data_IF_058727163449
#
_entry.id   IF_058727163449
#
_cell.length_a   1.000
_cell.length_b   1.000
_cell.length_c   1.000
_cell.angle_alpha   90.00
_cell.angle_beta   90.00
_cell.angle_gamma   90.00
#
_symmetry.space_group_name_H-M   'P 1'
#
loop_
_entity.id
_entity.type
_entity.pdbx_description
1 polymer ?
#
# COMPACT_ATOMS: atom_id res chain seq x y z
N UNK A 1 34.90 -6.54 -50.96
CA UNK A 1 33.92 -7.00 -50.22
C UNK A 1 33.41 -7.84 -48.98
N UNK A 2 34.32 -8.35 -48.81
CA UNK A 2 34.44 -8.69 -47.30
C UNK A 2 35.01 -8.44 -46.08
N UNK A 3 35.50 -7.40 -45.97
CA UNK A 3 36.01 -6.15 -44.79
C UNK A 3 35.28 -5.43 -44.68
N UNK A 4 34.22 -4.89 -46.04
CA UNK A 4 32.96 -4.03 -45.55
C UNK A 4 31.90 -4.19 -44.68
N UNK A 5 31.52 -5.72 -45.34
CA UNK A 5 30.81 -6.49 -44.69
C UNK A 5 31.21 -6.50 -43.22
N UNK A 6 32.07 -6.57 -42.74
CA UNK A 6 32.36 -6.86 -41.07
C UNK A 6 32.60 -5.65 -40.91
N UNK A 7 33.24 -4.68 -41.35
CA UNK A 7 33.20 -3.31 -40.57
C UNK A 7 31.11 -3.03 -40.37
N UNK A 8 30.91 -2.83 -41.40
CA UNK A 8 29.06 -2.45 -41.25
C UNK A 8 28.43 -3.23 -40.45
N UNK A 9 28.43 -4.40 -40.60
CA UNK A 9 27.64 -5.39 -39.59
C UNK A 9 28.43 -5.31 -38.58
N UNK A 10 29.42 -5.30 -37.95
CA UNK A 10 30.21 -4.51 -36.70
C UNK A 10 29.56 -3.68 -36.41
N UNK A 11 29.59 -1.99 -36.62
CA UNK A 11 28.36 -1.16 -36.89
C UNK A 11 27.64 -0.92 -36.44
N UNK A 12 26.23 -2.49 -36.83
CA UNK A 12 25.30 -2.52 -36.38
C UNK A 12 25.02 -3.27 -35.20
N UNK A 13 25.43 -4.13 -35.20
CA UNK A 13 25.87 -5.42 -33.85
C UNK A 13 26.25 -5.63 -32.82
N UNK A 14 27.85 -4.64 -32.65
CA UNK A 14 28.83 -5.02 -32.06
C UNK A 14 29.20 -6.12 -31.77
N UNK A 15 29.20 -7.31 -32.47
CA UNK A 15 29.66 -8.53 -32.66
C UNK A 15 30.05 -8.71 -33.92
N UNK A 16 31.44 -9.49 -34.37
CA UNK A 16 31.34 -10.06 -35.88
C UNK A 16 30.43 -11.27 -35.92
N UNK A 17 29.65 -11.27 -37.16
CA UNK A 17 28.95 -12.21 -37.30
C UNK A 17 29.77 -12.99 -38.64
N UNK A 18 29.49 -14.31 -38.96
CA UNK A 18 29.86 -14.83 -40.23
C UNK A 18 28.88 -14.65 -41.62
N UNK A 19 29.85 -14.46 -42.88
CA UNK A 19 28.55 -13.91 -43.71
C UNK A 19 27.41 -14.40 -43.80
N UNK A 20 27.46 -16.22 -43.96
CA UNK A 20 26.59 -16.95 -43.88
C UNK A 20 25.26 -16.49 -43.28
N UNK A 21 25.42 -15.73 -41.77
CA UNK A 21 24.24 -15.18 -41.24
C UNK A 21 23.83 -13.84 -41.67
N UNK A 22 24.27 -13.41 -42.49
CA UNK A 22 24.06 -11.78 -42.84
C UNK A 22 22.89 -12.32 -44.04
N UNK A 23 21.83 -11.60 -43.59
CA UNK A 23 20.77 -11.83 -44.71
C UNK A 23 21.68 -10.92 -45.91
N UNK A 24 20.94 -11.63 -47.22
CA UNK A 24 21.49 -11.22 -48.72
C UNK A 24 21.10 -9.98 -49.37
N UNK A 25 20.01 -10.14 -48.90
CA UNK A 25 19.41 -8.45 -49.10
C UNK A 25 20.26 -7.52 -48.72
N UNK A 26 21.22 -7.42 -47.60
CA UNK A 26 21.87 -6.90 -46.88
C UNK A 26 23.39 -6.90 -47.29
N UNK A 27 24.20 -7.98 -47.80
CA UNK A 27 25.20 -8.36 -48.35
C UNK A 27 24.85 -7.81 -50.05
N UNK A 28 23.87 -7.60 -50.58
CA UNK A 28 24.01 -7.45 -52.04
C UNK A 28 23.61 -5.65 -51.73
N UNK A 29 23.28 -5.22 -51.00
CA UNK A 29 23.16 -3.45 -50.82
C UNK A 29 24.86 -3.08 -50.60
N UNK A 30 25.48 -3.71 -49.70
CA UNK A 30 26.67 -3.80 -48.94
C UNK A 30 27.71 -3.44 -50.41
N UNK A 31 27.06 -4.97 -51.50
CA UNK A 31 28.18 -5.10 -52.10
C UNK A 31 28.14 -3.60 -53.16
N UNK A 32 26.79 -3.81 -53.93
CA UNK A 32 26.26 -2.52 -54.75
C UNK A 32 26.94 -1.24 -55.00
N UNK A 33 26.63 -1.19 -53.24
CA UNK A 33 27.30 0.35 -52.53
C UNK A 33 28.87 0.80 -52.99
N UNK A 34 29.72 -0.66 -53.04
CA UNK A 34 30.63 -0.32 -53.05
C UNK A 34 31.54 -0.79 -54.79
N UNK A 35 30.53 -0.94 -55.48
CA UNK A 35 30.64 -1.08 -57.00
C UNK A 35 31.58 -2.59 -56.86
N UNK A 36 31.32 -3.29 -55.93
CA UNK A 36 31.46 -5.26 -56.34
C UNK A 36 30.86 -6.01 -56.18
N UNK A 37 30.82 -7.19 -57.58
CA UNK A 37 30.20 -8.30 -57.49
C UNK A 37 29.67 -8.64 -56.49
N UNK A 38 28.16 -9.17 -55.80
CA UNK A 38 28.05 -10.24 -54.62
C UNK A 38 27.84 -11.39 -55.51
N UNK A 39 28.67 -12.33 -54.36
CA UNK A 39 29.25 -13.81 -54.56
C UNK A 39 28.84 -14.74 -53.38
N UNK A 40 27.95 -15.11 -52.89
CA UNK A 40 27.84 -15.80 -51.30
C UNK A 40 29.10 -16.86 -51.57
N UNK A 41 29.53 -17.46 -52.52
CA UNK A 41 30.47 -18.68 -52.33
C UNK A 41 31.68 -18.23 -51.98
N UNK A 42 31.85 -16.74 -52.70
CA UNK A 42 33.44 -16.22 -52.15
C UNK A 42 33.64 -15.26 -51.01
N UNK A 43 32.13 -15.09 -50.34
CA UNK A 43 32.28 -14.78 -48.93
C UNK A 43 32.47 -16.14 -47.80
N UNK A 44 31.88 -16.89 -48.14
CA UNK A 44 32.03 -18.59 -47.30
C UNK A 44 33.30 -18.72 -47.11
N UNK A 45 34.33 -18.67 -48.96
CA UNK A 45 35.74 -18.97 -48.42
C UNK A 45 36.25 -17.71 -47.42
N UNK A 46 36.12 -16.83 -47.73
CA UNK A 46 36.85 -16.22 -47.23
C UNK A 46 36.51 -16.21 -45.62
N UNK A 47 35.44 -16.31 -44.89
CA UNK A 47 35.22 -17.17 -43.52
C UNK A 47 36.11 -17.81 -43.23
N UNK A 48 36.29 -18.72 -43.63
CA UNK A 48 37.54 -19.65 -43.76
C UNK A 48 38.95 -18.90 -43.53
N UNK A 49 39.15 -17.99 -44.22
CA UNK A 49 40.55 -17.33 -44.75
C UNK A 49 41.37 -16.46 -43.97
N UNK A 50 42.75 -16.84 -43.61
CA UNK A 50 43.81 -15.72 -43.38
C UNK A 50 43.14 -14.33 -43.32
N UNK A 51 42.97 -13.98 -44.35
CA UNK A 51 42.65 -12.79 -44.64
C UNK A 51 41.29 -11.98 -43.69
N UNK A 52 40.44 -13.12 -43.31
CA UNK A 52 39.48 -12.84 -42.26
C UNK A 52 40.21 -12.10 -41.11
N UNK A 53 41.17 -12.85 -40.45
CA UNK A 53 42.04 -12.46 -39.42
C UNK A 53 42.11 -10.89 -38.84
N UNK A 54 43.17 -10.57 -40.24
CA UNK A 54 43.82 -9.99 -39.90
C UNK A 54 42.71 -8.26 -40.37
N UNK A 55 41.54 -8.47 -41.32
CA UNK A 55 40.03 -7.71 -40.86
C UNK A 55 39.62 -7.50 -40.03
N UNK A 56 39.49 -8.39 -39.01
CA UNK A 56 39.28 -8.35 -37.76
C UNK A 56 39.97 -7.56 -37.19
N UNK A 57 40.90 -7.87 -36.75
CA UNK A 57 42.23 -6.49 -36.15
C UNK A 57 41.89 -5.58 -36.92
N UNK A 58 41.91 -5.17 -38.15
CA UNK A 58 42.05 -4.11 -38.64
C UNK A 58 40.50 -3.44 -38.54
N UNK A 59 39.41 -3.99 -38.30
CA UNK A 59 38.13 -3.23 -37.76
C UNK A 59 38.37 -2.43 -36.59
N UNK A 60 38.56 -3.75 -35.36
CA UNK A 60 38.77 -3.20 -34.24
C UNK A 60 39.75 -2.29 -33.52
N UNK A 61 40.78 -2.40 -34.51
CA UNK A 61 41.79 -1.07 -34.72
C UNK A 61 40.90 0.26 -34.73
N UNK A 62 40.35 0.29 -36.34
CA UNK A 62 39.43 1.13 -36.70
C UNK A 62 38.87 1.72 -36.04
N UNK A 63 38.07 0.61 -34.63
CA UNK A 63 36.42 1.45 -34.48
C UNK A 63 37.33 1.88 -32.62
N UNK A 64 38.53 0.80 -32.38
CA UNK A 64 39.13 1.44 -30.82
C UNK A 64 38.53 0.25 -30.26
N UNK A 65 37.58 -0.81 -30.66
CA UNK A 65 37.46 -2.11 -29.75
C UNK A 65 38.26 -2.91 -29.29
N UNK A 66 38.24 -3.41 -27.99
CA UNK A 66 39.00 -4.13 -27.32
C UNK A 66 37.90 -5.72 -27.93
N UNK A 67 38.88 -7.27 -27.68
CA UNK A 67 38.12 -8.07 -28.22
C UNK A 67 37.85 -8.91 -26.87
N UNK A 68 36.28 -9.53 -27.16
CA UNK A 68 36.15 -10.00 -25.87
C UNK A 68 36.59 -11.22 -24.93
N UNK A 69 37.87 -10.73 -24.32
CA UNK A 69 38.63 -11.77 -23.76
C UNK A 69 38.24 -11.73 -22.18
N UNK A 70 39.40 -12.09 -21.97
CA UNK A 70 38.72 -12.41 -20.08
C UNK A 70 39.00 -11.22 -19.13
N UNK A 71 39.03 -10.24 -19.59
CA UNK A 71 39.12 -8.95 -18.74
C UNK A 71 37.11 -8.40 -19.05
N UNK A 72 37.03 -8.81 -20.47
CA UNK A 72 35.60 -8.48 -20.74
C UNK A 72 34.47 -9.74 -20.22
N UNK A 73 34.87 -10.67 -20.17
CA UNK A 73 33.97 -11.84 -19.08
C UNK A 73 34.11 -11.15 -17.63
N UNK A 74 35.09 -10.90 -17.03
CA UNK A 74 35.64 -10.42 -15.55
C UNK A 74 33.91 -9.44 -15.23
N UNK A 75 34.31 -8.10 -16.44
CA UNK A 75 33.20 -6.72 -16.26
C UNK A 75 31.90 -7.34 -16.45
N UNK A 76 31.86 -8.12 -17.55
CA UNK A 76 30.78 -8.74 -17.68
C UNK A 76 29.51 -9.90 -16.60
N UNK A 77 30.48 -10.38 -16.07
CA UNK A 77 30.23 -11.43 -14.72
C UNK A 77 29.68 -10.36 -13.72
N UNK A 78 30.91 -9.53 -13.27
CA UNK A 78 30.26 -8.45 -12.34
C UNK A 78 29.43 -7.41 -12.39
N UNK A 79 28.98 -7.09 -13.65
CA UNK A 79 27.71 -6.49 -14.08
C UNK A 79 26.78 -6.80 -14.25
N UNK A 80 26.40 -7.70 -14.26
CA UNK A 80 25.62 -8.94 -14.14
C UNK A 80 25.04 -9.49 -12.49
N UNK A 81 26.23 -9.66 -12.00
CA UNK A 81 25.74 -10.01 -10.30
C UNK A 81 25.60 -8.65 -9.67
N UNK A 82 25.72 -7.34 -10.05
CA UNK A 82 25.37 -6.02 -10.07
C UNK A 82 23.87 -5.57 -9.95
N UNK A 83 23.42 -6.18 -11.31
CA UNK A 83 22.17 -5.74 -12.36
C UNK A 83 21.35 -6.71 -11.22
N UNK A 84 22.06 -7.99 -10.85
CA UNK A 84 21.10 -9.11 -10.15
C UNK A 84 20.40 -8.58 -8.85
N UNK A 85 21.13 -7.52 -8.12
CA UNK A 85 20.94 -7.03 -6.91
C UNK A 85 19.24 -6.54 -7.19
N UNK A 86 19.14 -6.10 -7.83
CA UNK A 86 17.88 -4.89 -8.40
C UNK A 86 17.04 -5.75 -9.52
N UNK A 87 17.08 -6.59 -10.45
CA UNK A 87 16.83 -7.35 -11.43
C UNK A 87 16.12 -8.85 -11.25
N UNK A 88 15.15 -8.99 -11.90
CA UNK A 88 14.49 -10.30 -11.34
C UNK A 88 14.40 -10.86 -13.34
N UNK A 89 14.09 -9.96 -14.20
CA UNK A 89 14.05 -10.27 -15.77
C UNK A 89 15.63 -10.20 -16.01
N UNK A 90 16.10 -11.76 -16.92
CA UNK A 90 16.93 -12.05 -17.30
C UNK A 90 17.30 -10.82 -18.75
N UNK A 91 16.30 -10.63 -19.55
CA UNK A 91 16.63 -9.40 -20.72
C UNK A 91 17.05 -8.33 -19.82
N UNK A 92 16.54 -7.90 -18.84
CA UNK A 92 17.20 -6.69 -17.78
C UNK A 92 18.46 -6.33 -17.65
N UNK A 93 18.88 -7.73 -17.03
CA UNK A 93 20.20 -7.70 -16.69
C UNK A 93 21.12 -8.04 -18.42
N UNK A 94 20.68 -8.65 -19.08
CA UNK A 94 21.37 -8.58 -19.94
C UNK A 94 21.56 -7.59 -20.77
N UNK A 95 20.90 -6.77 -20.94
CA UNK A 95 20.25 -5.26 -21.39
C UNK A 95 21.66 -4.33 -20.97
N UNK A 96 21.71 -4.28 -19.55
CA UNK A 96 22.90 -3.58 -18.69
C UNK A 96 23.94 -4.16 -18.93
N UNK A 97 24.50 -5.67 -18.96
CA UNK A 97 25.51 -5.99 -20.06
C UNK A 97 26.01 -5.39 -20.96
N UNK A 98 25.45 -5.57 -21.93
CA UNK A 98 25.68 -4.56 -23.00
C UNK A 98 25.95 -3.50 -22.86
N UNK A 99 24.81 -2.77 -22.51
CA UNK A 99 25.32 -1.17 -22.28
C UNK A 99 26.73 -1.07 -21.71
N UNK A 100 27.14 -1.58 -20.49
CA UNK A 100 28.52 -1.67 -19.95
C UNK A 100 29.23 -2.15 -21.10
N UNK A 101 29.05 -3.43 -21.38
CA UNK A 101 30.67 -3.72 -22.80
C UNK A 101 30.45 -2.56 -23.67
N UNK A 102 30.09 -2.53 -24.34
CA UNK A 102 29.78 -1.02 -25.34
C UNK A 102 30.11 -0.11 -24.92
N UNK A 103 30.08 0.60 -23.51
CA UNK A 103 30.74 1.81 -22.47
C UNK A 103 32.16 1.70 -22.65
N UNK A 104 32.90 0.18 -22.71
CA UNK A 104 34.06 0.35 -21.84
C UNK A 104 34.43 -0.37 -23.50
N UNK A 105 34.10 -0.47 -24.48
CA UNK A 105 34.76 -0.76 -25.40
C UNK A 105 35.22 -2.04 -26.28
N UNK A 106 34.13 -3.00 -25.16
CA UNK A 106 34.22 -3.89 -25.48
C UNK A 106 33.75 -4.79 -26.74
N UNK A 107 34.00 -5.67 -27.62
CA UNK A 107 33.16 -6.37 -28.79
C UNK A 107 31.81 -7.35 -28.07
N UNK A 108 31.03 -7.63 -28.21
CA UNK A 108 29.58 -8.17 -28.02
C UNK A 108 30.13 -9.65 -28.06
N UNK A 109 29.72 -10.32 -26.68
CA UNK A 109 29.82 -12.18 -27.00
C UNK A 109 28.41 -12.61 -27.97
N UNK A 110 28.14 -13.81 -28.03
CA UNK A 110 26.85 -14.05 -28.83
C UNK A 110 25.84 -14.27 -27.43
N UNK A 111 24.85 -13.66 -27.94
CA UNK A 111 23.59 -13.39 -27.50
C UNK A 111 23.24 -15.04 -26.25
N UNK A 112 23.05 -16.08 -26.64
CA UNK A 112 23.54 -17.05 -25.68
C UNK A 112 24.31 -16.88 -25.04
N UNK A 113 25.55 -16.96 -24.97
CA UNK A 113 26.59 -16.51 -23.96
C UNK A 113 25.98 -15.09 -22.82
N UNK A 114 25.62 -14.17 -23.50
CA UNK A 114 24.83 -13.17 -22.25
C UNK A 114 24.12 -13.50 -21.64
N UNK A 115 23.01 -14.63 -22.46
CA UNK A 115 21.60 -14.72 -21.41
C UNK A 115 22.14 -15.93 -20.26
N UNK A 116 23.03 -16.97 -20.98
CA UNK A 116 23.56 -18.29 -20.18
C UNK A 116 24.13 -17.45 -19.02
N UNK A 117 24.96 -16.58 -18.95
CA UNK A 117 25.93 -16.05 -17.91
C UNK A 117 25.02 -15.33 -17.32
N UNK A 118 24.20 -14.25 -17.62
CA UNK A 118 23.11 -13.25 -16.81
C UNK A 118 22.35 -14.41 -15.78
N UNK A 119 21.81 -15.49 -16.60
CA UNK A 119 20.87 -16.85 -15.74
C UNK A 119 21.42 -17.14 -14.56
N UNK A 120 23.26 -17.66 -14.63
CA UNK A 120 23.84 -18.19 -13.65
C UNK A 120 24.06 -17.02 -12.26
N UNK A 121 24.26 -15.91 -12.86
CA UNK A 121 24.46 -14.59 -12.15
C UNK A 121 23.63 -14.12 -11.08
N UNK A 122 22.47 -14.21 -12.04
CA UNK A 122 21.29 -14.06 -11.12
C UNK A 122 20.84 -15.16 -9.74
N UNK A 123 20.98 -16.61 -10.81
CA UNK A 123 20.60 -18.00 -9.62
C UNK A 123 21.85 -17.75 -7.87
N UNK A 124 23.13 -17.07 -8.59
CA UNK A 124 24.24 -17.04 -7.56
C UNK A 124 23.69 -16.15 -6.56
N UNK A 125 23.40 -14.98 -7.33
CA UNK A 125 23.23 -13.56 -6.65
C UNK A 125 22.16 -13.74 -5.34
N UNK A 126 20.77 -14.67 -6.11
CA UNK A 126 19.54 -15.03 -5.33
C UNK A 126 19.88 -15.88 -4.32
N UNK A 127 20.82 -17.10 -4.22
CA UNK A 127 21.21 -17.56 -3.65
C UNK A 127 22.19 -17.23 -2.52
N UNK A 128 23.13 -16.47 -2.57
CA UNK A 128 23.78 -15.90 -1.59
C UNK A 128 23.03 -14.94 -1.14
N UNK A 129 22.18 -14.25 -1.11
CA UNK A 129 21.04 -13.50 -0.56
C UNK A 129 20.16 -14.53 0.78
N UNK A 130 19.26 -15.82 0.28
CA UNK A 130 19.03 -16.61 1.03
C UNK A 130 19.54 -17.30 1.92
N UNK A 131 20.83 -17.33 1.66
CA UNK A 131 21.93 -17.99 2.31
C UNK A 131 22.52 -16.89 3.73
N UNK A 132 22.67 -15.65 3.21
CA UNK A 132 22.79 -14.57 4.16
C UNK A 132 21.56 -14.91 4.97
N UNK A 133 20.50 -15.02 4.50
CA UNK A 133 19.04 -14.67 6.01
C UNK A 133 18.58 -16.18 6.37
N UNK A 134 19.22 -17.43 5.68
CA UNK A 134 19.19 -18.30 6.72
C UNK A 134 20.22 -18.86 7.21
N UNK A 135 21.19 -17.85 7.68
CA UNK A 135 22.67 -17.94 8.63
C UNK A 135 22.53 -17.19 9.55
N UNK A 136 21.20 -15.32 9.45
CA UNK A 136 21.64 -14.64 9.93
C UNK A 136 20.10 -15.13 11.21
N UNK A 137 19.20 -15.86 10.46
CA UNK A 137 17.84 -16.52 11.43
C UNK A 137 18.08 -17.58 12.63
N UNK A 138 19.68 -18.38 12.75
CA UNK A 138 19.65 -19.03 13.49
C UNK A 138 18.73 -20.43 14.06
N UNK A 139 19.19 -21.24 14.76
CA UNK A 139 18.33 -22.32 14.90
C UNK A 139 17.07 -22.26 15.43
N UNK A 140 17.17 -21.16 16.13
CA UNK A 140 15.53 -21.03 16.92
C UNK A 140 14.48 -20.34 15.87
N UNK A 141 15.14 -19.60 14.77
CA UNK A 141 14.15 -18.65 13.71
C UNK A 141 13.97 -19.99 12.85
N UNK A 142 15.19 -21.10 12.65
CA UNK A 142 14.82 -22.03 11.42
C UNK A 142 13.93 -22.62 11.93
N UNK A 143 13.67 -23.25 13.20
CA UNK A 143 12.96 -24.07 13.73
C UNK A 143 11.66 -23.87 14.15
N UNK A 144 11.45 -21.99 14.29
CA UNK A 144 9.91 -21.48 14.44
C UNK A 144 9.41 -21.50 12.86
N UNK A 145 9.87 -20.98 11.95
CA UNK A 145 9.76 -21.14 10.36
C UNK A 145 9.39 -22.27 10.06
N UNK A 146 9.91 -23.61 10.63
CA UNK A 146 9.54 -24.66 10.20
C UNK A 146 8.26 -25.20 10.59
N UNK A 147 7.73 -24.49 11.31
CA UNK A 147 6.44 -24.89 12.06
C UNK A 147 5.54 -24.42 11.04
N UNK A 148 5.64 -23.44 10.63
CA UNK A 148 4.46 -23.06 9.31
C UNK A 148 3.90 -24.06 8.51
N UNK A 149 4.74 -25.16 7.71
CA UNK A 149 4.81 -26.19 7.01
C UNK A 149 4.25 -27.51 7.55
N UNK A 150 3.78 -27.49 8.81
CA UNK A 150 3.57 -28.55 9.89
C UNK A 150 1.61 -28.68 9.97
N UNK A 151 1.21 -29.19 9.71
CA UNK A 151 -0.09 -29.67 9.99
C UNK A 151 -0.46 -30.38 10.63
N UNK A 152 -0.33 -29.19 11.68
CA UNK A 152 -1.19 -29.70 13.46
C UNK A 152 -2.49 -30.10 13.66
N UNK A 153 -3.06 -30.17 14.83
CA UNK A 153 -4.14 -30.57 15.32
C UNK A 153 -5.53 -29.79 14.94
N UNK A 154 -5.43 -29.12 13.94
CA UNK A 154 -6.39 -28.40 13.29
C UNK A 154 -7.66 -29.48 12.58
N UNK A 155 -8.55 -28.83 12.99
CA UNK A 155 -9.93 -29.81 12.62
C UNK A 155 -10.06 -29.40 11.32
N UNK A 156 -9.78 -28.29 10.77
CA UNK A 156 -9.52 -28.11 9.14
C UNK A 156 -8.43 -28.88 8.46
N UNK A 157 -7.28 -29.13 9.04
CA UNK A 157 -6.30 -30.28 8.39
C UNK A 157 -5.46 -29.02 7.40
N UNK A 158 -5.55 -27.79 7.99
CA UNK A 158 -4.96 -26.41 7.08
C UNK A 158 -3.19 -26.46 7.97
N UNK A 159 -2.35 -26.13 7.28
CA UNK A 159 -0.85 -25.92 7.87
C UNK A 159 -0.84 -24.14 7.84
N UNK A 160 -0.75 -23.58 8.85
CA UNK A 160 -0.23 -22.42 9.42
C UNK A 160 -0.14 -21.67 8.02
N UNK A 161 0.97 -21.71 7.45
CA UNK A 161 1.48 -20.90 5.38
C UNK A 161 0.44 -20.93 4.62
N UNK A 162 -0.69 -21.92 4.87
CA UNK A 162 -2.24 -21.84 4.01
C UNK A 162 -2.99 -20.97 4.69
N UNK A 163 -3.15 -20.83 5.85
CA UNK A 163 -4.11 -20.35 6.44
C UNK A 163 -3.65 -18.70 6.40
N UNK A 164 -2.17 -18.22 6.33
CA UNK A 164 -2.06 -17.19 5.99
C UNK A 164 -2.09 -16.15 4.88
N UNK A 165 -2.47 -17.10 4.04
CA UNK A 165 -2.81 -16.78 2.54
C UNK A 165 -4.19 -16.04 2.21
N UNK A 166 -5.00 -16.69 3.24
CA UNK A 166 -6.57 -16.27 3.21
C UNK A 166 -6.92 -14.63 2.85
N UNK A 167 -7.73 -14.28 2.39
CA UNK A 167 -8.22 -12.97 2.09
C UNK A 167 -8.70 -12.63 3.30
N UNK A 168 -8.79 -10.83 3.63
CA UNK A 168 -9.61 -10.78 4.65
C UNK A 168 -11.57 -11.52 4.67
N UNK A 169 -12.18 -11.13 5.37
CA UNK A 169 -13.71 -11.68 5.49
C UNK A 169 -14.12 -10.31 5.36
N UNK A 170 -15.49 -10.79 5.02
CA UNK A 170 -16.66 -9.60 4.89
C UNK A 170 -16.32 -8.33 6.19
N UNK A 171 -16.66 -7.28 5.80
CA UNK A 171 -16.48 -5.87 6.56
C UNK A 171 -17.76 -5.64 7.54
N UNK A 172 -18.04 -6.78 8.79
CA UNK A 172 -18.77 -7.13 9.72
C UNK A 172 -18.06 -7.37 10.97
N UNK A 173 -18.98 -7.39 11.97
CA UNK A 173 -18.09 -7.15 13.19
C UNK A 173 -17.16 -8.69 13.78
N UNK A 174 -17.92 -9.57 13.57
CA UNK A 174 -16.91 -11.22 13.18
C UNK A 174 -15.79 -10.74 12.14
N UNK A 175 -15.71 -10.46 11.40
CA UNK A 175 -14.80 -9.82 9.90
C UNK A 175 -13.57 -9.05 10.89
N UNK A 176 -14.19 -8.13 11.66
CA UNK A 176 -13.15 -7.27 12.17
C UNK A 176 -12.60 -8.25 13.25
N UNK A 177 -13.29 -9.09 13.65
CA UNK A 177 -12.24 -9.92 15.12
C UNK A 177 -11.42 -10.85 14.39
N UNK A 178 -12.08 -10.93 13.02
CA UNK A 178 -10.94 -12.03 12.62
C UNK A 178 -9.80 -11.32 11.75
N UNK A 179 -10.18 -10.49 11.09
CA UNK A 179 -8.83 -9.71 10.44
C UNK A 179 -7.61 -9.21 11.81
N UNK A 180 -8.20 -8.66 12.98
CA UNK A 180 -7.17 -8.55 14.05
C UNK A 180 -6.69 -9.24 14.58
N UNK A 181 -6.96 -10.70 14.60
CA UNK A 181 -6.64 -12.05 15.06
C UNK A 181 -5.29 -12.73 14.31
N UNK A 182 -5.77 -12.35 12.40
CA UNK A 182 -5.28 -12.62 11.66
C UNK A 182 -3.67 -11.50 11.59
N UNK A 183 -4.32 -10.07 12.05
CA UNK A 183 -3.00 -9.11 12.37
C UNK A 183 -2.20 -9.65 13.05
N UNK A 184 -2.66 -9.81 14.69
CA UNK A 184 -2.28 -10.42 15.90
C UNK A 184 -0.75 -11.79 15.38
N UNK A 185 -1.82 -12.43 14.91
CA UNK A 185 -0.84 -13.53 14.51
C UNK A 185 0.36 -13.41 13.48
N UNK A 186 -0.10 -12.44 12.52
CA UNK A 186 1.28 -12.43 11.44
C UNK A 186 2.26 -11.55 12.17
N UNK A 187 2.09 -10.68 13.22
CA UNK A 187 2.90 -9.64 14.14
C UNK A 187 3.66 -10.64 14.51
N UNK A 188 3.09 -11.49 15.06
CA UNK A 188 3.89 -12.65 16.13
C UNK A 188 4.84 -13.10 15.10
N UNK A 189 4.67 -13.69 13.91
CA UNK A 189 5.32 -14.03 13.20
C UNK A 189 6.55 -13.35 12.19
N UNK A 190 6.09 -12.19 12.36
CA UNK A 190 6.97 -11.02 11.54
C UNK A 190 8.62 -10.49 12.22
N UNK A 191 8.40 -11.29 13.60
CA UNK A 191 9.88 -11.24 14.70
C UNK A 191 11.04 -10.97 13.58
N UNK A 192 10.95 -12.06 12.65
CA UNK A 192 12.13 -12.21 12.06
C UNK A 192 12.19 -11.54 10.44
N UNK A 193 11.43 -10.83 10.03
CA UNK A 193 11.42 -9.92 8.90
C UNK A 193 12.45 -8.73 8.57
N UNK A 194 12.82 -8.47 10.29
CA UNK A 194 13.92 -7.47 10.28
C UNK A 194 15.08 -7.65 9.29
N UNK A 195 15.48 -9.06 9.02
CA UNK A 195 16.42 -9.47 8.31
C UNK A 195 16.68 -8.92 7.11
N UNK A 196 14.78 -8.87 6.35
CA UNK A 196 14.78 -8.44 5.20
C UNK A 196 15.28 -6.76 4.42
N UNK A 197 15.78 -6.16 5.52
CA UNK A 197 15.96 -4.67 5.36
C UNK A 197 16.83 -4.33 4.56
N UNK A 198 18.13 -5.42 4.05
CA UNK A 198 19.46 -5.64 3.42
C UNK A 198 18.67 -5.78 2.02
N UNK A 199 18.07 -6.44 1.75
CA UNK A 199 17.28 -7.26 0.81
C UNK A 199 16.41 -5.79 -0.11
N UNK A 200 16.87 -6.20 -0.98
CA UNK A 200 15.74 -4.86 -2.71
C UNK A 200 14.29 -5.40 -1.97
N UNK A 201 13.62 -4.54 -2.35
CA UNK A 201 12.25 -4.66 -2.24
C UNK A 201 11.78 -5.31 -3.53
N UNK A 202 12.38 -5.31 -5.10
CA UNK A 202 12.20 -6.24 -5.79
C UNK A 202 11.94 -7.76 -5.43
N UNK A 203 13.03 -7.82 -4.94
CA UNK A 203 13.57 -9.63 -5.09
C UNK A 203 12.35 -10.23 -3.28
N UNK A 204 11.92 -9.26 -2.84
CA UNK A 204 11.19 -9.29 -1.69
C UNK A 204 9.48 -9.49 -2.12
N UNK A 205 9.26 -8.85 -3.41
CA UNK A 205 8.03 -8.60 -3.76
C UNK A 205 7.81 -10.04 -4.76
N UNK A 206 9.05 -10.09 -5.21
CA UNK A 206 9.31 -11.97 -6.43
C UNK A 206 8.83 -13.07 -5.37
N UNK A 207 9.80 -12.79 -4.25
CA UNK A 207 9.64 -14.06 -3.49
C UNK A 207 8.57 -14.25 -2.51
N UNK A 208 7.67 -13.40 -2.13
CA UNK A 208 6.34 -13.15 -1.96
C UNK A 208 5.29 -13.37 -2.76
N UNK A 209 5.20 -13.29 -3.71
CA UNK A 209 4.42 -13.61 -4.84
C UNK A 209 4.85 -15.22 -5.40
N UNK A 210 6.00 -16.00 -5.45
CA UNK A 210 6.55 -17.15 -5.37
C UNK A 210 6.06 -17.74 -4.04
N UNK A 211 6.17 -17.52 -2.90
CA UNK A 211 5.44 -18.20 -1.39
C UNK A 211 3.84 -17.83 -1.23
N UNK A 212 2.84 -16.99 -2.27
CA UNK A 212 1.95 -17.16 -2.11
C UNK A 212 1.14 -18.42 -3.08
N UNK A 213 1.78 -18.52 -4.38
CA UNK A 213 1.61 -19.63 -5.32
C UNK A 213 1.60 -20.85 -4.61
N UNK A 214 2.82 -20.82 -3.57
CA UNK A 214 3.28 -22.55 -3.34
C UNK A 214 2.41 -23.15 -2.17
N UNK A 215 1.77 -24.26 -2.05
CA UNK A 215 1.22 -25.03 -0.86
C UNK A 215 2.73 -25.22 0.09
N UNK A 216 2.18 -25.50 1.33
CA UNK A 216 3.17 -26.09 2.19
C UNK A 216 4.08 -26.92 1.90
N UNK A 217 3.71 -28.49 0.50
CA UNK A 217 4.26 -29.40 0.82
C UNK A 217 5.88 -29.15 -0.78
N UNK A 218 5.16 -27.87 -1.50
CA UNK A 218 5.90 -27.57 -2.09
C UNK A 218 7.10 -26.77 -1.72
N UNK A 219 6.83 -26.45 -0.15
CA UNK A 219 7.35 -25.41 0.52
C UNK A 219 8.84 -26.46 0.60
N UNK A 220 8.19 -27.19 1.63
CA UNK A 220 9.32 -28.28 2.19
C UNK A 220 10.06 -28.98 1.23
N UNK A 221 9.48 -29.14 0.10
CA UNK A 221 10.36 -29.33 -1.20
C UNK A 221 11.50 -28.79 -2.03
N UNK A 222 11.13 -27.35 -1.48
CA UNK A 222 12.15 -25.89 -1.97
C UNK A 222 13.64 -26.22 -0.51
N UNK A 223 14.79 -25.98 -1.58
CA UNK A 223 16.22 -25.75 -0.75
C UNK A 223 15.77 -25.06 0.39
N UNK A 224 16.34 -25.36 1.65
CA UNK A 224 16.17 -24.92 2.64
C UNK A 224 16.24 -22.84 3.26
N UNK A 225 17.65 -22.55 2.75
CA UNK A 225 17.36 -21.08 2.61
C UNK A 225 16.80 -20.33 1.70
N UNK A 226 16.49 -20.95 0.74
CA UNK A 226 15.15 -20.34 0.35
C UNK A 226 13.76 -20.07 0.21
N UNK A 227 13.46 -21.17 1.07
CA UNK A 227 12.03 -21.42 1.82
C UNK A 227 12.44 -20.46 3.02
N UNK A 228 13.20 -19.97 3.61
CA UNK A 228 13.12 -19.31 4.55
C UNK A 228 13.09 -18.04 3.85
N UNK A 229 14.03 -17.44 2.88
CA UNK A 229 13.84 -16.48 2.71
C UNK A 229 12.14 -15.98 1.55
N UNK A 230 11.60 -16.97 1.38
CA UNK A 230 10.74 -16.80 0.69
C UNK A 230 9.48 -16.58 1.82
N UNK A 231 9.44 -17.38 2.78
CA UNK A 231 8.75 -17.27 3.96
C UNK A 231 8.48 -16.44 4.44
N UNK A 232 9.94 -15.27 4.85
CA UNK A 232 9.89 -14.04 5.43
C UNK A 232 9.18 -12.93 4.64
N UNK A 233 9.38 -12.99 2.98
CA UNK A 233 9.01 -12.22 2.45
C UNK A 233 7.36 -12.28 2.23
N UNK A 234 6.95 -13.13 2.25
CA UNK A 234 5.13 -13.37 2.26
C UNK A 234 4.63 -13.15 3.54
N UNK A 235 5.30 -13.61 4.89
CA UNK A 235 4.81 -13.04 6.00
C UNK A 235 4.86 -11.18 6.24
N UNK A 236 6.27 -10.58 5.74
CA UNK A 236 6.09 -9.05 5.65
C UNK A 236 5.24 -8.54 4.66
N UNK A 237 4.82 -9.42 3.34
CA UNK A 237 3.64 -8.91 2.30
C UNK A 237 2.07 -8.89 3.12
N UNK A 238 1.91 -10.19 3.63
CA UNK A 238 1.09 -10.17 4.26
C UNK A 238 0.64 -9.26 5.60
N UNK A 239 1.51 -8.75 6.72
CA UNK A 239 1.52 -8.18 7.45
C UNK A 239 0.91 -6.77 6.73
N UNK A 240 1.62 -6.22 5.90
CA UNK A 240 1.18 -4.96 5.29
C UNK A 240 0.03 -5.14 4.93
N UNK A 241 -0.27 -6.49 4.12
CA UNK A 241 -1.76 -6.50 3.33
C UNK A 241 -2.78 -6.26 4.60
N UNK A 242 -2.56 -7.12 5.77
CA UNK A 242 -3.35 -6.47 6.69
C UNK A 242 -3.81 -5.83 7.07
N UNK A 243 -2.87 -4.85 7.14
CA UNK A 243 -2.50 -3.62 8.02
C UNK A 243 -3.42 -2.77 6.73
N UNK A 244 -3.29 -2.56 5.56
CA UNK A 244 -4.12 -2.00 4.59
C UNK A 244 -6.07 -2.29 5.01
N UNK A 245 -6.35 -3.52 5.12
CA UNK A 245 -7.09 -4.39 5.04
C UNK A 245 -7.95 -3.40 6.12
N UNK A 246 -7.20 -3.62 7.74
CA UNK A 246 -7.38 -2.79 8.84
C UNK A 246 -8.21 -1.39 8.34
N UNK A 247 -7.14 -0.74 7.36
CA UNK A 247 -7.49 0.77 7.50
C UNK A 247 -9.08 0.84 6.74
N UNK A 248 -9.16 -0.04 5.69
CA UNK A 248 -9.96 -0.24 4.79
C UNK A 248 -11.43 -0.63 5.60
N UNK A 249 -11.12 -1.50 6.24
CA UNK A 249 -12.46 -1.96 6.97
C UNK A 249 -13.11 -0.51 8.06
N UNK A 250 -11.69 0.08 8.73
CA UNK A 250 -12.28 0.93 10.00
C UNK A 250 -13.11 2.42 9.14
N UNK A 251 -12.30 2.82 7.77
CA UNK A 251 -13.07 3.56 7.34
C UNK A 251 -14.24 3.38 6.54
N UNK A 252 -14.65 2.01 6.07
CA UNK A 252 -16.05 1.24 5.54
C UNK A 252 -16.72 1.54 7.26
N UNK A 253 -16.62 0.80 7.47
CA UNK A 253 -17.64 0.88 8.94
C UNK A 253 -17.50 2.44 9.16
N UNK A 254 -16.86 3.17 9.88
CA UNK A 254 -17.36 4.71 10.17
C UNK A 254 -17.79 5.22 9.10
N UNK A 255 -18.28 4.85 7.54
CA UNK A 255 -19.06 5.92 6.37
C UNK A 255 -20.17 5.35 7.08
N UNK A 256 -20.23 3.92 7.31
CA UNK A 256 -21.54 3.17 7.24
C UNK A 256 -22.30 4.20 8.35
N UNK A 257 -21.38 4.33 9.89
CA UNK A 257 -22.02 4.51 10.65
C UNK A 257 -22.74 6.19 10.59
N UNK A 258 -21.84 7.18 9.95
CA UNK A 258 -22.07 8.51 9.56
C UNK A 258 -23.38 8.35 8.54
N UNK A 259 -23.50 7.44 7.15
CA UNK A 259 -24.85 7.15 6.65
C UNK A 259 -25.81 6.98 7.50
N UNK A 260 -25.86 6.07 8.24
CA UNK A 260 -26.88 5.54 8.97
C UNK A 260 -27.41 6.35 9.73
N UNK A 261 -26.29 7.80 10.84
CA UNK A 261 -26.81 8.73 11.06
C UNK A 261 -27.69 9.90 10.54
N UNK A 262 -26.91 10.21 9.08
CA UNK A 262 -27.80 11.17 7.97
C UNK A 262 -29.23 10.65 7.63
N UNK A 263 -29.24 9.17 7.29
CA UNK A 263 -30.61 8.71 6.95
C UNK A 263 -31.53 8.85 8.46
N UNK A 264 -31.03 8.63 9.32
CA UNK A 264 -31.58 8.93 10.77
C UNK A 264 -32.14 10.11 11.15
N UNK A 265 -31.69 11.14 10.71
CA UNK A 265 -31.64 12.61 10.91
C UNK A 265 -32.68 12.85 9.83
N UNK A 266 -32.74 12.67 8.54
CA UNK A 266 -33.88 12.77 7.61
C UNK A 266 -35.04 12.16 7.81
N UNK A 267 -35.10 11.08 7.98
CA UNK A 267 -36.11 9.99 8.83
C UNK A 267 -36.71 11.44 9.87
N UNK A 268 -36.43 11.73 10.88
CA UNK A 268 -36.77 12.57 12.19
C UNK A 268 -36.85 13.47 11.58
N UNK A 269 -36.68 14.51 10.66
CA UNK A 269 -37.45 15.41 9.66
C UNK A 269 -38.33 15.53 9.42
N UNK A 270 -38.49 14.32 8.98
CA UNK A 270 -39.98 14.15 8.11
C UNK A 270 -40.63 13.97 8.78
N UNK A 271 -40.63 12.84 9.70
CA UNK A 271 -41.73 12.70 10.21
C UNK A 271 -42.27 13.66 11.91
N UNK A 272 -41.17 14.61 11.86
CA UNK A 272 -41.75 15.83 12.42
C UNK A 272 -42.15 16.80 11.93
N UNK A 273 -42.32 16.84 10.19
CA UNK A 273 -42.61 17.81 9.47
C UNK A 273 -44.04 18.55 9.90
N UNK A 274 -45.05 17.85 10.53
CA UNK A 274 -46.57 18.55 10.60
C UNK A 274 -46.37 19.45 11.96
N UNK A 275 -45.42 18.93 12.64
CA UNK A 275 -44.76 20.06 14.26
C UNK A 275 -44.06 21.18 13.64
N UNK A 276 -43.25 21.30 12.96
CA UNK A 276 -42.68 22.29 12.28
C UNK A 276 -43.45 23.33 11.59
N UNK A 277 -44.42 22.64 10.77
CA UNK A 277 -45.75 23.29 10.30
C UNK A 277 -46.35 24.31 11.00
N UNK A 278 -46.67 23.58 12.21
CA UNK A 278 -47.22 23.68 13.09
C UNK A 278 -46.86 24.96 13.84
N UNK A 279 -45.60 25.18 13.96
CA UNK A 279 -44.45 25.99 14.71
C UNK A 279 -44.47 27.28 13.86
N UNK A 280 -43.97 27.13 12.50
CA UNK A 280 -44.26 28.19 11.69
C UNK A 280 -46.08 29.15 11.33
N UNK A 281 -46.62 28.35 11.57
CA UNK A 281 -48.31 29.03 11.53
C UNK A 281 -48.18 29.73 12.96
N UNK A 282 -47.91 29.04 13.90
CA UNK A 282 -47.88 29.96 14.97
C UNK A 282 -47.44 30.87 15.02
N UNK A 283 -45.88 30.79 14.73
CA UNK A 283 -45.06 32.26 14.38
C UNK A 283 -45.82 33.23 13.86
N UNK A 284 -46.30 33.00 12.72
CA UNK A 284 -46.76 34.11 11.76
C UNK A 284 -48.42 34.38 12.45
N UNK A 285 -48.63 33.82 13.35
CA UNK A 285 -50.01 34.01 14.26
C UNK A 285 -49.38 34.71 15.10
N UNK A 286 -48.21 34.51 15.98
CA UNK A 286 -47.80 36.33 16.71
C UNK A 286 -46.88 37.07 15.96
N UNK A 287 -46.97 37.02 14.88
CA UNK A 287 -46.74 38.06 14.31
C UNK A 287 -47.56 38.96 13.94
N UNK A 288 -48.95 38.36 13.32
CA UNK A 288 -50.15 39.22 13.16
C UNK A 288 -50.68 40.11 14.30
N UNK A 289 -50.54 39.11 15.71
CA UNK A 289 -51.13 39.72 16.75
C UNK A 289 -49.82 41.04 17.32
N UNK A 290 -48.45 40.59 17.08
CA UNK A 290 -47.74 41.92 17.32
C UNK A 290 -48.32 43.20 16.61
N UNK A 291 -48.36 43.03 15.15
CA UNK A 291 -48.53 43.98 14.53
C UNK A 291 -49.87 44.66 14.21
N UNK A 292 -51.09 43.85 15.24
CA UNK A 292 -52.20 44.57 14.89
C UNK A 292 -52.50 45.64 15.88
N UNK A 293 -53.57 46.71 15.37
CA UNK A 293 -54.03 47.70 16.04
C UNK A 293 -54.59 47.47 17.69
N UNK A 294 -54.39 46.59 18.29
CA UNK A 294 -55.02 46.19 19.65
C UNK A 294 -54.19 46.91 20.85
N UNK A 295 -55.03 46.91 21.45
CA UNK A 295 -53.86 47.09 22.96
C UNK A 295 -53.05 46.38 23.38
N UNK A 296 -51.40 46.83 24.56
CA UNK A 296 -50.81 46.23 24.58
C UNK A 296 -51.06 44.95 25.48
N UNK A 297 -52.45 45.11 26.27
CA UNK A 297 -52.74 44.03 27.14
C UNK A 297 -53.47 42.95 26.73
N UNK A 298 -53.89 43.52 25.12
CA UNK A 298 -54.97 42.46 24.62
C UNK A 298 -54.02 41.53 23.38
N UNK A 299 -52.95 42.42 23.05
CA UNK A 299 -51.60 41.62 22.24
C UNK A 299 -50.86 40.41 23.15
N UNK A 300 -50.52 41.15 24.30
CA UNK A 300 -49.78 40.21 25.54
C UNK A 300 -50.95 38.90 26.01
N UNK A 301 -52.22 39.05 25.95
CA UNK A 301 -53.04 37.95 26.08
C UNK A 301 -53.16 37.03 24.81
N UNK A 302 -53.18 37.42 23.61
CA UNK A 302 -53.47 36.61 22.46
C UNK A 302 -51.52 35.84 22.68
N UNK A 303 -50.81 36.43 22.36
CA UNK A 303 -49.26 35.98 22.69
C UNK A 303 -49.04 34.95 23.52
N UNK A 304 -49.77 35.36 24.80
CA UNK A 304 -49.79 33.58 25.83
C UNK A 304 -50.48 32.67 25.58
N UNK A 305 -51.97 33.17 24.59
CA UNK A 305 -53.27 31.97 24.59
C UNK A 305 -52.58 31.18 23.30
N UNK A 306 -51.48 32.18 22.67
CA UNK A 306 -50.81 30.77 21.22
C UNK A 306 -49.97 29.97 22.32
N UNK A 307 -49.08 30.26 22.67
CA UNK A 307 -47.56 29.80 23.16
C UNK A 307 -48.48 28.93 24.09
N UNK A 308 -48.91 28.81 25.26
CA UNK A 308 -49.36 28.19 25.72
C UNK A 308 -50.63 26.97 25.85
N UNK A 309 -51.05 27.19 24.33
CA UNK A 309 -51.97 26.36 24.45
C UNK A 309 -51.34 24.76 23.28
N UNK A 310 -49.98 24.89 23.28
CA UNK A 310 -49.66 23.92 23.08
C UNK A 310 -47.77 23.82 23.64
N UNK A 311 -47.86 23.33 25.07
CA UNK A 311 -46.39 23.20 25.32
C UNK A 311 -45.58 21.99 24.81
N UNK A 312 -45.84 21.10 24.21
CA UNK A 312 -45.18 20.17 24.16
C UNK A 312 -44.58 20.43 22.57
N UNK A 313 -45.11 21.59 22.06
CA UNK A 313 -44.38 22.43 20.76
C UNK A 313 -43.17 23.41 21.08
N UNK A 314 -42.79 23.54 22.41
CA UNK A 314 -42.04 24.54 22.72
C UNK A 314 -41.24 23.66 23.26
N UNK A 315 -41.27 22.41 23.73
CA UNK A 315 -39.91 21.31 24.31
C UNK A 315 -39.51 20.85 22.97
N UNK A 316 -40.30 20.37 22.11
CA UNK A 316 -39.99 20.04 20.71
C UNK A 316 -39.14 21.14 19.96
N UNK A 317 -39.32 22.48 20.07
CA UNK A 317 -38.75 23.54 19.26
C UNK A 317 -37.27 23.56 19.64
N UNK A 318 -37.28 23.43 21.17
CA UNK A 318 -36.13 23.09 21.80
C UNK A 318 -35.01 22.46 21.32
N UNK A 319 -35.59 21.26 21.04
CA UNK A 319 -34.88 19.44 20.99
C UNK A 319 -34.71 19.96 19.24
N UNK A 320 -35.61 20.16 18.63
CA UNK A 320 -35.27 20.25 17.44
C UNK A 320 -34.19 21.76 16.73
N UNK A 321 -33.28 22.46 17.45
CA UNK A 321 -32.77 23.18 17.54
C UNK A 321 -31.70 22.61 17.16
N UNK A 322 -31.14 21.37 17.87
CA UNK A 322 -30.02 20.53 18.62
C UNK A 322 -29.56 20.06 16.64
N UNK A 323 -30.71 19.99 15.67
CA UNK A 323 -30.70 19.21 14.71
C UNK A 323 -30.56 20.79 13.38
N UNK A 324 -30.58 21.91 13.74
CA UNK A 324 -30.14 22.52 13.18
C UNK A 324 -28.80 22.74 12.01
N UNK A 325 -28.75 23.54 11.17
CA UNK A 325 -28.06 23.15 9.95
C UNK A 325 -27.65 21.26 9.78
N UNK A 326 -28.85 20.85 9.95
CA UNK A 326 -28.34 19.55 9.18
C UNK A 326 -27.28 18.54 10.10
N UNK A 327 -27.31 18.57 11.47
CA UNK A 327 -26.66 17.61 12.41
C UNK A 327 -27.04 16.10 12.53
N UNK A 328 -25.98 15.49 11.98
CA UNK A 328 -26.46 14.10 12.08
C UNK A 328 -26.18 13.57 13.73
N UNK A 329 -24.95 14.10 13.98
CA UNK A 329 -24.08 13.99 15.25
C UNK A 329 -25.07 13.42 16.35
N UNK A 330 -26.10 13.63 16.57
CA UNK A 330 -26.87 13.44 17.39
C UNK A 330 -27.08 12.02 17.58
N UNK A 331 -27.15 11.56 16.12
CA UNK A 331 -27.55 9.64 16.25
C UNK A 331 -26.36 9.07 15.38
N UNK A 332 -24.85 9.57 15.45
CA UNK A 332 -23.77 8.64 16.02
C UNK A 332 -23.24 7.85 16.37
N UNK A 333 -23.59 8.41 17.63
CA UNK A 333 -23.57 7.60 19.03
C UNK A 333 -24.17 6.46 19.11
N UNK A 334 -25.94 6.23 18.35
CA UNK A 334 -26.06 4.74 18.60
C UNK A 334 -26.01 3.80 17.61
N UNK A 335 -25.96 4.61 16.32
CA UNK A 335 -24.90 3.65 15.39
C UNK A 335 -23.35 3.30 15.85
N UNK A 336 -22.88 4.26 16.37
CA UNK A 336 -21.15 3.59 16.76
C UNK A 336 -20.96 2.66 17.75
N UNK A 337 -21.96 2.65 18.91
CA UNK A 337 -21.10 2.11 19.91
C UNK A 337 -21.49 0.58 19.59
N UNK A 338 -22.66 -0.05 18.94
CA UNK A 338 -22.39 -1.18 18.77
C UNK A 338 -21.13 -2.00 18.32
N UNK A 339 -20.59 -1.04 18.14
CA UNK A 339 -19.09 -0.84 16.47
C UNK A 339 -18.10 -0.78 17.59
N UNK A 340 -18.34 0.60 18.58
CA UNK A 340 -17.10 0.84 19.81
C UNK A 340 -15.73 0.02 19.95
N UNK A 341 -16.06 -1.05 20.25
CA UNK A 341 -14.97 -1.95 20.97
C UNK A 341 -14.18 -2.75 19.52
N UNK A 342 -15.13 -2.80 18.80
CA UNK A 342 -13.93 -3.51 17.56
C UNK A 342 -13.34 -2.42 17.09
N UNK A 343 -13.60 -1.18 16.81
CA UNK A 343 -13.62 -0.45 15.98
C UNK A 343 -11.88 0.31 16.70
N UNK A 344 -12.46 0.67 18.19
CA UNK A 344 -10.78 0.93 18.79
C UNK A 344 -9.86 -0.25 18.72
N UNK A 345 -10.67 -1.66 18.80
CA UNK A 345 -9.64 -2.39 19.04
C UNK A 345 -8.69 -2.00 17.83
N UNK A 346 -9.17 -1.86 16.57
CA UNK A 346 -8.39 -2.06 15.32
C UNK A 346 -7.61 -0.68 15.30
N UNK A 347 -8.17 0.55 16.20
CA UNK A 347 -7.42 2.12 16.06
C UNK A 347 -5.78 1.01 16.89
N UNK A 348 -6.45 0.62 17.61
CA UNK A 348 -4.98 0.10 19.04
C UNK A 348 -3.91 -0.35 17.90
N UNK A 349 -4.47 -0.86 17.25
CA UNK A 349 -3.18 -1.59 16.59
C UNK A 349 -2.09 -1.56 15.21
N UNK A 350 -3.35 0.27 14.77
CA UNK A 350 -2.52 1.10 13.85
C UNK A 350 -1.25 2.12 14.32
N UNK A 351 -0.26 1.80 13.77
CA UNK A 351 0.87 2.27 14.14
C UNK A 351 0.75 3.71 13.71
N UNK A 352 -0.20 5.13 13.78
CA UNK A 352 -0.75 5.96 13.59
C UNK A 352 0.92 7.27 13.51
N UNK A 353 1.14 7.73 12.60
CA UNK A 353 2.33 8.39 12.86
C UNK A 353 1.55 9.91 11.47
N UNK A 354 2.20 11.45 11.93
CA UNK A 354 1.67 12.29 10.98
C UNK A 354 3.14 12.57 10.15
N UNK A 355 2.86 13.06 8.78
CA UNK A 355 3.97 13.59 8.45
C UNK A 355 4.09 14.76 8.49
N UNK A 356 3.29 15.62 8.97
CA UNK A 356 3.29 17.40 9.27
C UNK A 356 3.60 17.53 10.69
N UNK A 357 4.05 18.59 11.31
CA UNK A 357 4.14 18.76 12.53
C UNK A 357 3.29 18.65 13.56
N UNK A 358 1.94 18.62 12.80
CA UNK A 358 0.96 18.85 13.41
C UNK A 358 0.22 17.50 13.80
N UNK A 359 0.84 17.53 15.59
CA UNK A 359 0.15 16.36 15.82
C UNK A 359 -1.08 15.49 16.67
N UNK A 360 -1.83 16.93 16.61
CA UNK A 360 -3.64 17.35 17.28
C UNK A 360 -4.22 15.52 16.69
N UNK A 361 -3.82 15.10 15.59
CA UNK A 361 -5.10 14.09 15.50
C UNK A 361 -4.38 12.81 16.05
N UNK A 362 -2.96 12.39 15.88
CA UNK A 362 -2.42 11.50 16.89
C UNK A 362 -3.06 11.69 18.45
N UNK A 363 -2.96 12.79 19.08
CA UNK A 363 -3.24 13.21 20.41
C UNK A 363 -4.71 12.67 20.47
N UNK A 364 -5.53 13.01 19.81
CA UNK A 364 -7.02 12.77 19.82
C UNK A 364 -6.95 11.34 19.41
N UNK A 365 -6.64 10.66 18.81
CA UNK A 365 -6.44 9.07 18.73
C UNK A 365 -6.01 8.60 20.23
N UNK A 366 -4.62 8.68 20.55
CA UNK A 366 -4.37 8.19 21.87
C UNK A 366 -5.39 8.72 23.26
N UNK A 367 -5.99 9.51 23.21
CA UNK A 367 -7.02 9.91 23.95
C UNK A 367 -7.91 8.91 23.88
N UNK A 368 -8.39 9.00 22.97
CA UNK A 368 -10.02 7.90 22.66
C UNK A 368 -9.38 6.50 23.14
N UNK A 369 -8.10 5.98 23.14
CA UNK A 369 -6.86 4.59 23.39
C UNK A 369 -7.60 4.59 25.02
N UNK A 370 -6.41 5.43 24.99
CA UNK A 370 -6.65 5.89 26.87
C UNK A 370 -7.80 5.00 27.38
N UNK A 371 -8.95 5.71 27.11
CA UNK A 371 -10.05 5.95 27.76
C UNK A 371 -11.07 5.20 27.17
N UNK A 372 -10.41 3.90 26.18
CA UNK A 372 -11.09 3.19 25.35
C UNK A 372 -12.41 1.81 26.56
N UNK A 373 -11.95 1.80 27.37
CA UNK A 373 -12.43 1.04 28.87
C UNK A 373 -13.56 1.78 29.26
N UNK A 374 -13.90 2.84 28.93
CA UNK A 374 -15.14 3.86 29.54
C UNK A 374 -16.09 3.58 28.59
N UNK A 375 -17.40 2.85 29.03
CA UNK A 375 -18.56 2.87 28.12
C UNK A 375 -19.42 3.80 28.25
N UNK A 376 -19.00 5.04 29.05
CA UNK A 376 -20.25 6.11 28.97
C UNK A 376 -20.70 7.29 27.84
N UNK A 377 -22.01 7.50 27.04
CA UNK A 377 -21.64 8.13 26.00
C UNK A 377 -20.47 9.70 26.63
N UNK A 378 -20.84 10.19 27.89
CA UNK A 378 -19.72 11.20 28.13
C UNK A 378 -18.41 10.78 28.74
N UNK A 379 -17.47 10.76 28.50
CA UNK A 379 -15.98 11.10 29.70
C UNK A 379 -16.22 11.70 30.17
N UNK A 380 -15.99 11.37 32.18
CA UNK A 380 -15.40 12.49 32.86
C UNK A 380 -14.03 12.17 33.41
N UNK A 381 -13.60 12.99 32.86
CA UNK A 381 -12.13 13.34 33.23
C UNK A 381 -11.70 13.29 34.93
N UNK A 382 -10.69 12.43 35.61
CA UNK A 382 -10.69 12.21 36.56
C UNK A 382 -9.19 13.41 36.71
N UNK A 383 -8.99 14.16 37.85
CA UNK A 383 -7.91 14.65 37.84
C UNK A 383 -6.14 14.35 37.77
N UNK A 384 -6.37 12.94 37.70
CA UNK A 384 -5.85 11.95 37.86
C UNK A 384 -4.82 11.48 36.05
N UNK A 385 -5.91 11.68 35.12
CA UNK A 385 -5.93 11.36 34.54
C UNK A 385 -4.95 12.09 33.53
N UNK A 386 -4.03 11.85 32.63
CA UNK A 386 -2.41 12.84 32.42
C UNK A 386 -2.59 12.98 30.74
N UNK A 387 -3.70 12.77 30.04
CA UNK A 387 -3.65 13.10 28.66
C UNK A 387 -5.42 14.54 28.74
N UNK A 388 -4.93 15.82 28.92
CA UNK A 388 -5.89 16.58 28.41
C UNK A 388 -5.46 16.88 27.11
N UNK A 389 -6.74 16.86 26.45
CA UNK A 389 -6.90 17.71 25.48
C UNK A 389 -6.36 19.44 24.88
N UNK A 390 -6.34 19.84 24.22
CA UNK A 390 -5.82 21.22 24.23
C UNK A 390 -6.52 22.32 23.18
N UNK A 391 -6.82 23.09 23.46
CA UNK A 391 -7.37 23.91 21.91
C UNK A 391 -7.25 23.14 20.42
N UNK A 392 -5.82 23.01 19.93
CA UNK A 392 -5.05 22.56 18.93
C UNK A 392 -5.53 21.26 18.49
N UNK A 393 -6.18 20.55 19.40
CA UNK A 393 -6.59 19.37 19.38
C UNK A 393 -8.13 18.88 18.85
N UNK A 394 -8.48 20.34 18.80
CA UNK A 394 -10.35 20.35 18.35
C UNK A 394 -10.19 21.10 17.45
N UNK A 395 -8.98 21.93 16.37
CA UNK A 395 -8.87 22.04 15.19
C UNK A 395 -9.70 21.56 14.05
N UNK A 396 -9.66 20.08 13.72
CA UNK A 396 -10.29 19.67 12.91
C UNK A 396 -11.61 18.92 13.34
N UNK A 397 -12.14 19.60 14.66
CA UNK A 397 -13.60 19.06 14.85
C UNK A 397 -14.51 20.56 14.16
N UNK A 398 -15.75 19.66 13.35
CA UNK A 398 -16.48 20.70 13.03
C UNK A 398 -17.05 21.76 13.93
N UNK A 399 -17.42 22.74 14.10
CA UNK A 399 -18.02 23.65 15.15
C UNK A 399 -19.39 23.19 15.32
N UNK A 400 -20.35 22.79 14.30
CA UNK A 400 -21.60 22.16 14.27
C UNK A 400 -21.51 21.28 15.66
N UNK A 401 -20.20 19.92 15.60
CA UNK A 401 -19.94 19.14 16.62
C UNK A 401 -19.78 19.63 17.97
N UNK A 402 -19.34 20.55 18.34
CA UNK A 402 -18.82 21.14 19.73
C UNK A 402 -19.70 21.19 20.34
N UNK A 403 -21.15 21.66 20.44
CA UNK A 403 -22.25 22.04 21.31
C UNK A 403 -22.64 20.39 21.63
N UNK A 404 -22.78 19.16 20.40
CA UNK A 404 -22.56 17.78 21.34
C UNK A 404 -21.75 17.43 21.97
N UNK A 405 -20.70 17.51 21.67
CA UNK A 405 -19.51 16.90 22.47
C UNK A 405 -19.12 17.28 23.85
N UNK A 406 -19.62 19.24 23.84
CA UNK A 406 -19.05 19.55 25.05
C UNK A 406 -20.35 20.42 25.65
N UNK A 407 -21.62 20.74 25.16
CA UNK A 407 -22.66 21.23 25.11
C UNK A 407 -21.98 23.19 25.19
N UNK A 408 -21.31 23.06 24.79
CA UNK A 408 -20.52 24.67 24.56
C UNK A 408 -20.67 24.94 23.07
N UNK A 409 -20.89 26.28 23.00
CA UNK A 409 -21.00 26.84 21.21
C UNK A 409 -19.32 27.68 21.63
N UNK A 410 -18.58 27.79 22.63
CA UNK A 410 -17.18 29.15 22.36
C UNK A 410 -16.46 27.31 22.94
N UNK A 411 -15.10 27.64 21.99
CA UNK A 411 -13.89 26.16 21.94
C UNK A 411 -13.23 26.27 23.26
N UNK A 412 -13.01 27.60 23.57
CA UNK A 412 -12.58 27.51 24.77
C UNK A 412 -13.53 27.14 26.39
N UNK A 413 -14.48 27.33 25.89
CA UNK A 413 -15.46 26.56 26.95
C UNK A 413 -15.94 25.23 27.16
N UNK A 414 -15.62 24.53 25.71
CA UNK A 414 -15.64 23.37 25.17
C UNK A 414 -14.48 22.91 26.09
N UNK A 415 -13.19 23.13 25.63
CA UNK A 415 -11.72 22.52 25.88
C UNK A 415 -12.04 22.06 27.23
N UNK A 416 -12.27 23.39 27.65
CA UNK A 416 -12.31 23.17 29.72
C UNK A 416 -13.56 22.43 29.97
N UNK A 417 -14.72 21.91 29.37
CA UNK A 417 -15.92 21.13 29.65
C UNK A 417 -15.14 19.43 29.34
N UNK A 418 -14.44 19.52 28.23
CA UNK A 418 -14.00 18.40 28.13
C UNK A 418 -12.83 17.63 29.35
N UNK A 419 -11.85 18.67 29.49
CA UNK A 419 -10.81 18.37 30.63
C UNK A 419 -11.32 18.06 31.60
N UNK A 420 -12.45 18.80 32.03
CA UNK A 420 -13.38 18.60 33.38
C UNK A 420 -14.28 17.46 33.32
N UNK A 421 -14.77 16.95 32.49
CA UNK A 421 -15.47 15.50 32.67
C UNK A 421 -14.77 14.47 32.44
#
# INVERSE_FOLDING_TARGET
MGFTLLLKTYQRLGYFVASDQVPNAIAEYIAANIGEPYDRDNLRRYDASPARRKHLSAVRQFLEVKPFGDDGKVLMRQTFADAALTKEDVIDIVNIGIETLVRHRYELPAFDTLVREARAQRVATNQAMHAKINDALGDTGRAFLHQLFVVGDDPRHVSPWNDIKQDAAMPTIDGMRDLVARYDQLTDLACHTILLKTIPLVKIKQWALEGNSLDAASMVGMAVAKRHAVALALIRQRLARVTDDLCDIFCKQMKRVLHAAEEALEKYLSDNQEKTDEILRRFATLEAVLNSKQSAAEQLSGIRQTVTARPDLCEFSRLHAEYGGKNECRFVWHFFKPRRAEMLRILSKLKLATTSQDTSFERSVAFMLEHRQRHNEWLVLKATDKTALTSDDLVWIPEKWWKLVTGETQRDAALTRINRR
#
